data_IF_652155221287
#
_entry.id   IF_652155221287
#
_cell.length_a   1.000
_cell.length_b   1.000
_cell.length_c   1.000
_cell.angle_alpha   90.00
_cell.angle_beta   90.00
_cell.angle_gamma   90.00
#
_symmetry.space_group_name_H-M   'P 1'
#
loop_
_entity.id
_entity.type
_entity.pdbx_description
1 polymer ?
#
# COMPACT_ATOMS: atom_id res chain seq x y z
N UNK A 1 39.68 -24.58 15.35
CA UNK A 1 39.22 -23.22 14.59
C UNK A 1 37.76 -23.10 15.10
N UNK A 2 37.89 -21.56 15.52
CA UNK A 2 36.62 -21.04 15.92
C UNK A 2 35.75 -20.17 15.23
N UNK A 3 34.72 -20.42 14.88
CA UNK A 3 33.40 -19.82 14.72
C UNK A 3 33.16 -18.39 15.09
N UNK A 4 33.52 -17.34 14.89
CA UNK A 4 33.21 -15.95 14.79
C UNK A 4 32.05 -16.01 14.47
N UNK A 5 31.07 -15.90 15.27
CA UNK A 5 29.37 -15.46 15.15
C UNK A 5 29.43 -14.17 15.21
N UNK A 6 29.44 -13.25 13.82
CA UNK A 6 28.97 -11.91 13.96
C UNK A 6 27.53 -11.52 14.38
N UNK A 7 27.57 -11.23 15.47
CA UNK A 7 26.19 -10.55 15.66
C UNK A 7 26.08 -9.81 15.07
N UNK A 8 25.27 -9.23 13.61
CA UNK A 8 24.70 -8.20 13.01
C UNK A 8 24.10 -7.17 14.38
N UNK A 9 24.39 -6.04 14.62
CA UNK A 9 23.57 -5.07 15.44
C UNK A 9 22.72 -4.34 14.46
N UNK A 10 21.24 -4.90 14.55
CA UNK A 10 20.61 -4.05 13.50
C UNK A 10 20.23 -2.49 14.28
N UNK A 11 20.91 -1.39 14.54
CA UNK A 11 20.38 -0.11 14.41
C UNK A 11 18.94 0.56 14.34
N UNK A 12 17.53 -0.45 14.57
CA UNK A 12 17.13 0.41 14.55
C UNK A 12 16.81 1.76 14.61
N UNK A 13 16.26 2.75 13.77
CA UNK A 13 16.77 4.11 14.33
C UNK A 13 14.89 4.36 14.56
N UNK A 14 14.31 4.54 15.45
CA UNK A 14 12.85 5.04 16.22
C UNK A 14 13.18 6.68 15.92
N UNK A 15 12.27 6.99 14.53
CA UNK A 15 12.48 8.59 15.14
C UNK A 15 10.73 8.78 15.10
N UNK A 16 10.69 9.18 16.14
CA UNK A 16 9.31 9.63 16.14
C UNK A 16 9.63 11.49 16.63
N UNK A 17 9.27 12.25 15.82
CA UNK A 17 9.28 13.37 15.62
C UNK A 17 8.26 13.82 16.13
N UNK A 18 7.66 14.61 16.72
CA UNK A 18 6.46 14.81 17.45
C UNK A 18 5.38 15.25 15.91
N UNK A 19 5.26 14.54 15.67
CA UNK A 19 3.88 14.67 14.09
C UNK A 19 3.11 13.37 14.17
N UNK A 20 2.34 13.27 13.70
CA UNK A 20 1.44 12.44 13.33
C UNK A 20 1.67 11.11 12.33
N UNK A 21 3.19 11.13 12.38
CA UNK A 21 3.69 10.35 11.32
C UNK A 21 4.78 9.28 11.77
N UNK A 22 4.75 7.98 11.88
CA UNK A 22 5.42 7.06 12.63
C UNK A 22 6.57 6.33 11.62
N UNK A 23 7.67 6.45 11.48
CA UNK A 23 8.59 5.55 10.18
C UNK A 23 9.64 4.53 11.24
N UNK A 24 9.90 3.31 10.34
CA UNK A 24 10.75 2.52 10.81
C UNK A 24 11.74 1.98 9.45
N UNK A 25 12.63 2.26 9.20
CA UNK A 25 13.77 1.99 8.64
C UNK A 25 14.77 1.20 8.78
N UNK A 26 14.97 0.12 8.10
CA UNK A 26 15.96 -0.98 7.48
C UNK A 26 16.95 -0.69 6.43
N UNK A 27 18.22 -1.42 6.65
CA UNK A 27 18.72 -1.42 5.23
C UNK A 27 17.97 -1.52 3.82
N UNK A 28 16.72 -3.08 3.95
CA UNK A 28 16.45 -2.85 2.81
C UNK A 28 14.69 -3.31 2.94
N UNK A 29 13.79 -2.18 4.04
CA UNK A 29 12.53 -1.98 3.81
C UNK A 29 12.35 -0.62 4.81
N UNK A 30 11.41 -0.24 4.67
CA UNK A 30 10.63 1.31 5.31
C UNK A 30 9.25 0.60 5.62
N UNK A 31 8.99 1.48 6.65
CA UNK A 31 7.41 0.76 6.94
C UNK A 31 7.38 2.51 7.63
N UNK A 32 6.05 3.43 6.97
CA UNK A 32 5.72 4.65 7.37
C UNK A 32 4.12 4.58 7.50
N UNK A 33 3.85 5.00 8.30
CA UNK A 33 2.62 4.91 9.15
C UNK A 33 2.06 6.61 9.88
N UNK A 34 1.03 7.12 8.65
CA UNK A 34 0.39 8.08 9.06
C UNK A 34 -0.66 8.30 9.68
N UNK A 35 -0.98 8.73 10.35
CA UNK A 35 -2.25 8.41 11.72
C UNK A 35 -3.38 9.20 11.26
N UNK A 36 -2.95 10.53 10.75
CA UNK A 36 -4.07 11.47 9.85
C UNK A 36 -4.59 11.21 9.05
N UNK A 37 -3.88 10.45 7.99
CA UNK A 37 -4.19 10.03 6.60
C UNK A 37 -4.95 8.41 6.87
N UNK A 38 -4.97 7.61 8.32
CA UNK A 38 -5.01 6.32 8.11
C UNK A 38 -4.31 5.56 7.33
N UNK A 39 -3.19 5.85 6.72
CA UNK A 39 -2.20 5.43 5.48
C UNK A 39 -0.84 4.48 5.79
N UNK A 40 -0.38 3.38 5.73
CA UNK A 40 0.68 2.71 5.83
C UNK A 40 1.57 2.47 4.48
N UNK A 41 2.36 3.14 4.48
CA UNK A 41 3.68 3.10 3.01
C UNK A 41 4.64 1.77 3.39
N UNK A 42 4.79 0.34 2.96
CA UNK A 42 5.53 -0.30 3.02
C UNK A 42 6.38 -0.19 1.95
N UNK A 43 7.78 -0.14 1.81
CA UNK A 43 8.90 -0.04 0.57
C UNK A 43 9.54 -1.84 1.50
N UNK A 44 9.76 -2.71 -0.01
CA UNK A 44 10.35 -3.86 0.86
C UNK A 44 10.92 -4.14 -0.76
N UNK A 45 12.64 -4.22 -1.03
CA UNK A 45 13.06 -3.94 -2.51
C UNK A 45 12.54 -2.98 -3.48
N UNK A 46 12.06 -3.19 -4.49
CA UNK A 46 11.41 -2.80 -5.53
C UNK A 46 10.01 -2.54 -5.50
N UNK A 47 9.15 -3.21 -4.76
CA UNK A 47 7.82 -3.04 -4.48
C UNK A 47 7.36 -2.14 -3.97
N UNK A 48 6.71 -1.01 -3.58
CA UNK A 48 5.78 -0.19 -2.82
C UNK A 48 4.47 -0.49 -2.56
N UNK A 49 4.05 -0.40 -1.38
CA UNK A 49 2.74 -0.85 -0.88
C UNK A 49 1.98 0.55 -0.36
N UNK A 50 1.21 1.09 -0.72
CA UNK A 50 0.25 2.05 -0.04
C UNK A 50 -1.16 1.62 0.08
N UNK A 51 -1.59 1.30 1.55
CA UNK A 51 -2.56 0.72 2.41
C UNK A 51 -3.31 1.68 2.84
N UNK A 52 -4.32 2.22 1.91
CA UNK A 52 -5.34 3.49 3.01
C UNK A 52 -6.74 2.52 3.90
N UNK A 53 -6.16 3.09 5.04
CA UNK A 53 -7.45 3.04 5.81
C UNK A 53 -8.81 3.67 5.66
N UNK A 54 -9.72 3.65 6.21
CA UNK A 54 -10.94 4.55 6.59
C UNK A 54 -10.65 5.71 7.08
N UNK A 55 -10.94 7.24 6.37
CA UNK A 55 -9.89 8.48 6.66
C UNK A 55 -10.52 8.83 8.17
N UNK A 56 -9.82 8.84 8.99
CA UNK A 56 -9.81 9.49 10.19
C UNK A 56 -10.30 10.31 10.71
N UNK A 57 -9.69 11.56 10.20
CA UNK A 57 -9.85 12.91 9.75
C UNK A 57 -10.76 12.75 8.47
N UNK A 58 -12.41 14.79 9.14
CA UNK A 58 -13.12 14.80 8.25
C UNK A 58 -12.53 15.80 6.82
N UNK A 59 -12.56 15.48 6.14
CA UNK A 59 -12.31 16.56 5.00
C UNK A 59 -12.26 15.81 3.51
N UNK A 60 -11.51 16.18 2.55
CA UNK A 60 -11.33 15.71 1.00
C UNK A 60 -10.34 14.64 1.26
N UNK A 61 -10.40 13.73 1.50
CA UNK A 61 -9.63 12.57 1.69
C UNK A 61 -9.00 12.56 0.29
N UNK A 62 -9.36 12.24 -0.86
CA UNK A 62 -8.66 12.10 -2.22
C UNK A 62 -7.53 13.53 -2.30
N UNK A 63 -7.86 14.12 -1.94
CA UNK A 63 -7.08 15.18 -2.15
C UNK A 63 -5.45 14.94 -1.10
N UNK A 64 -6.10 14.79 -0.12
CA UNK A 64 -5.18 14.11 0.89
C UNK A 64 -4.02 13.59 0.86
N UNK A 65 -4.57 12.29 0.45
CA UNK A 65 -3.93 11.13 -0.22
C UNK A 65 -3.13 11.44 -1.92
N UNK A 66 -3.85 12.41 -2.29
CA UNK A 66 -3.35 12.81 -3.78
C UNK A 66 -1.82 13.70 -3.19
N UNK A 67 -2.02 14.74 -2.30
CA UNK A 67 -1.07 14.99 -1.94
C UNK A 67 0.71 14.20 -1.13
N UNK A 68 0.12 13.52 -0.59
CA UNK A 68 0.56 12.65 0.27
C UNK A 68 1.55 11.29 -0.92
N UNK A 69 1.02 11.00 -2.07
CA UNK A 69 1.92 10.28 -3.09
C UNK A 69 2.51 10.75 -3.84
N UNK A 70 2.24 12.45 -4.11
CA UNK A 70 3.59 13.71 -4.43
C UNK A 70 4.56 13.55 -3.55
N UNK A 71 4.26 14.03 -2.16
CA UNK A 71 4.98 14.46 -1.26
C UNK A 71 5.83 13.10 -1.05
N UNK A 72 5.62 11.94 -1.45
CA UNK A 72 6.56 10.63 -0.72
C UNK A 72 7.04 10.17 -1.92
N UNK A 73 6.88 10.83 -3.49
CA UNK A 73 6.91 10.47 -4.19
C UNK A 73 7.38 8.55 -4.42
N UNK A 74 5.80 8.31 -4.64
CA UNK A 74 5.65 6.42 -4.30
C UNK A 74 5.84 6.23 -5.33
N UNK A 75 7.32 6.38 -6.34
CA UNK A 75 7.40 5.68 -7.91
C UNK A 75 8.63 4.28 -7.77
N UNK A 76 7.90 3.64 -7.20
CA UNK A 76 9.03 2.34 -7.49
C UNK A 76 8.45 1.14 -8.63
N UNK A 77 9.13 0.52 -8.98
CA UNK A 77 8.76 -0.36 -10.37
C UNK A 77 7.45 -1.51 -10.07
N UNK A 78 7.45 -1.88 -8.94
CA UNK A 78 6.25 -2.44 -8.47
C UNK A 78 4.95 -2.11 -7.19
N UNK A 79 4.52 -1.05 -7.78
CA UNK A 79 3.50 -0.49 -6.72
C UNK A 79 1.86 -1.14 -6.93
N UNK A 80 1.60 -0.83 -5.84
CA UNK A 80 0.38 -1.46 -5.22
C UNK A 80 -0.33 -0.41 -4.40
N UNK A 81 -1.54 -0.50 -4.59
CA UNK A 81 -2.43 0.46 -3.78
C UNK A 81 -3.61 -0.49 -3.44
N UNK A 82 -3.86 -0.50 -2.08
CA UNK A 82 -4.47 -1.27 -1.33
C UNK A 82 -5.69 0.03 -0.56
N UNK A 83 -7.14 0.00 -0.92
CA UNK A 83 -8.15 1.20 -0.40
C UNK A 83 -9.77 -0.15 0.72
N UNK A 84 -9.54 0.12 1.82
CA UNK A 84 -10.59 -0.19 2.34
C UNK A 84 -12.00 0.12 2.31
N UNK A 85 -11.82 1.23 1.04
CA UNK A 85 -13.21 1.87 0.23
C UNK A 85 -12.84 1.98 -0.75
N UNK A 86 -13.62 2.82 -1.22
CA UNK A 86 -13.75 2.72 -3.30
C UNK A 86 -11.97 3.45 -3.25
N UNK A 87 -11.47 3.40 -4.67
CA UNK A 87 -9.96 3.61 -4.91
C UNK A 87 -10.74 5.08 -6.22
N UNK A 88 -10.30 6.44 -5.19
CA UNK A 88 -10.54 7.49 -6.86
C UNK A 88 -9.45 7.80 -8.02
N UNK A 89 -9.74 8.24 -8.99
CA UNK A 89 -9.47 7.69 -10.04
C UNK A 89 -8.11 8.74 -10.04
N UNK A 90 -7.87 9.91 -9.82
CA UNK A 90 -7.07 10.80 -9.07
C UNK A 90 -5.64 9.71 -8.50
N UNK A 91 -6.00 8.88 -7.83
CA UNK A 91 -4.97 8.29 -7.16
C UNK A 91 -4.28 6.87 -7.91
N UNK A 92 -5.50 6.48 -8.96
CA UNK A 92 -4.62 5.11 -9.88
C UNK A 92 -4.45 6.01 -11.09
N UNK A 93 -4.26 7.33 -11.47
CA UNK A 93 -3.74 8.39 -12.25
C UNK A 93 -1.92 8.36 -11.62
N UNK A 94 -2.20 9.20 -10.62
CA UNK A 94 -1.05 9.44 -10.40
C UNK A 94 0.28 8.12 -9.47
N UNK A 95 -0.20 7.32 -9.30
CA UNK A 95 0.59 5.99 -8.87
C UNK A 95 0.53 5.06 -10.00
N UNK A 96 0.00 5.05 -10.66
CA UNK A 96 0.49 4.00 -11.91
C UNK A 96 0.11 2.41 -11.23
N UNK A 97 -0.76 2.57 -10.33
CA UNK A 97 0.11 1.33 -9.16
C UNK A 97 -0.11 -0.11 -10.72
N UNK A 98 0.61 -0.96 -10.66
CA UNK A 98 0.42 -2.50 -11.11
C UNK A 98 -0.71 -3.09 -10.54
N UNK A 99 -0.93 -3.04 -9.72
CA UNK A 99 -2.34 -3.66 -8.55
C UNK A 99 -2.75 -2.59 -7.82
N UNK A 100 -3.83 -2.58 -8.02
CA UNK A 100 -4.78 -1.85 -7.04
C UNK A 100 -6.15 -2.87 -6.76
N UNK A 101 -6.27 -2.77 -5.25
CA UNK A 101 -7.01 -3.80 -4.27
C UNK A 101 -8.38 -2.60 -3.95
N UNK A 102 -9.19 -2.60 -4.05
CA UNK A 102 -10.06 -2.65 -3.01
C UNK A 102 -11.16 -3.03 -2.42
N UNK A 103 -12.20 -2.40 -1.41
CA UNK A 103 -13.18 -3.41 -0.53
C UNK A 103 -14.13 -2.19 -0.52
N UNK A 104 -14.87 -2.45 -1.38
CA UNK A 104 -15.60 -1.47 -2.08
C UNK A 104 -16.90 -2.02 -2.72
N UNK A 105 -18.37 -1.97 -2.51
CA UNK A 105 -19.63 -2.48 -2.95
C UNK A 105 -19.78 -2.55 -4.21
N UNK A 106 -19.05 -0.87 -5.10
CA UNK A 106 -19.37 -0.18 -6.27
C UNK A 106 -18.00 0.19 -6.69
N UNK A 107 -17.73 0.14 -7.50
CA UNK A 107 -16.51 0.73 -8.47
C UNK A 107 -17.11 2.26 -9.26
N UNK A 108 -16.71 2.88 -9.08
CA UNK A 108 -17.27 4.28 -9.87
C UNK A 108 -16.72 4.14 -11.53
N UNK A 109 -17.55 4.79 -12.69
CA UNK A 109 -16.71 4.20 -13.70
C UNK A 109 -16.04 4.57 -14.37
N UNK A 110 -15.79 5.83 -13.75
CA UNK A 110 -14.08 6.84 -14.28
C UNK A 110 -12.70 5.78 -13.82
N UNK A 111 -13.03 5.17 -12.62
CA UNK A 111 -12.22 4.24 -12.30
C UNK A 111 -12.11 3.29 -12.61
N UNK A 112 -13.17 2.33 -12.82
CA UNK A 112 -12.77 1.18 -14.28
C UNK A 112 -12.57 1.53 -15.46
N UNK A 113 -12.73 2.82 -15.82
CA UNK A 113 -12.22 2.55 -17.35
C UNK A 113 -10.44 3.33 -17.12
N UNK A 114 -10.21 3.85 -16.22
CA UNK A 114 -8.61 3.76 -16.06
C UNK A 114 -8.27 2.75 -15.63
N UNK A 115 -8.53 1.80 -14.97
CA UNK A 115 -8.26 0.37 -14.72
C UNK A 115 -7.92 -0.29 -15.89
N UNK A 116 -9.19 -0.29 -16.98
CA UNK A 116 -9.35 -1.33 -18.08
C UNK A 116 -7.61 -0.12 -18.93
N UNK A 117 -7.95 0.78 -19.31
CA UNK A 117 -6.91 1.47 -20.32
C UNK A 117 -5.39 1.76 -19.76
N UNK A 118 -5.20 1.42 -18.35
CA UNK A 118 -3.45 1.26 -18.16
C UNK A 118 -3.49 -0.15 -17.70
N UNK A 119 -4.22 -0.78 -17.46
CA UNK A 119 -3.99 -2.01 -17.36
C UNK A 119 -3.86 -2.96 -16.46
N UNK A 120 -4.01 -2.00 -15.16
CA UNK A 120 -3.73 -2.30 -13.95
C UNK A 120 -4.96 -3.66 -13.34
N UNK A 121 -4.11 -4.43 -12.67
CA UNK A 121 -4.92 -5.57 -12.20
C UNK A 121 -5.22 -5.36 -11.07
N UNK A 122 -6.81 -5.48 -11.07
CA UNK A 122 -7.75 -5.30 -10.00
C UNK A 122 -8.32 -6.18 -9.41
N UNK A 123 -8.33 -5.89 -8.08
CA UNK A 123 -9.25 -7.10 -7.28
C UNK A 123 -10.15 -6.41 -6.02
N UNK A 124 -11.48 -6.59 -5.83
CA UNK A 124 -12.43 -6.41 -5.01
C UNK A 124 -12.17 -7.31 -3.87
N UNK A 125 -12.02 -7.03 -2.58
CA UNK A 125 -12.07 -8.10 -1.37
C UNK A 125 -13.45 -8.23 -1.22
N UNK A 126 -14.47 -7.18 -1.20
CA UNK A 126 -16.09 -7.40 -0.75
C UNK A 126 -16.78 -8.38 -1.82
N UNK A 127 -16.27 -8.80 -2.75
CA UNK A 127 -16.69 -9.81 -3.46
C UNK A 127 -15.73 -10.83 -3.64
N UNK A 128 -14.32 -10.67 -3.23
CA UNK A 128 -13.46 -11.89 -3.72
C UNK A 128 -12.72 -12.40 -1.96
N UNK A 129 -13.16 -12.01 -1.03
CA UNK A 129 -12.81 -12.86 0.38
C UNK A 129 -11.55 -12.49 0.45
N UNK A 130 -10.89 -12.98 0.38
CA UNK A 130 -9.17 -12.99 0.32
C UNK A 130 -8.09 -12.89 -0.71
N UNK A 131 -7.50 -11.99 -0.80
CA UNK A 131 -6.32 -12.29 -1.57
C UNK A 131 -4.85 -12.26 -1.27
N UNK A 132 -3.99 -13.45 -1.19
CA UNK A 132 -2.86 -13.54 -0.52
C UNK A 132 -2.05 -13.59 -1.75
N UNK A 133 -0.95 -12.25 -1.22
CA UNK A 133 -0.02 -11.94 -2.62
C UNK A 133 1.64 -12.91 -1.88
N UNK A 134 2.47 -13.09 -2.37
CA UNK A 134 3.70 -13.40 -2.05
C UNK A 134 4.65 -12.98 -3.95
N UNK A 135 6.01 -12.36 -3.01
CA UNK A 135 6.79 -11.93 -4.22
C UNK A 135 6.96 -13.37 -5.06
N UNK A 136 7.22 -14.78 -5.11
CA UNK A 136 7.30 -15.52 -5.60
C UNK A 136 6.12 -15.72 -6.92
N UNK A 137 5.33 -15.96 -6.53
CA UNK A 137 3.52 -16.14 -6.93
C UNK A 137 2.47 -14.76 -7.28
N UNK A 138 3.28 -13.88 -7.12
CA UNK A 138 2.25 -12.78 -6.99
C UNK A 138 0.89 -13.09 -6.35
N UNK A 139 -0.12 -12.47 -6.80
CA UNK A 139 -1.67 -12.39 -6.19
C UNK A 139 -2.38 -14.07 -6.46
N UNK A 140 -3.00 -14.40 -5.39
CA UNK A 140 -3.46 -15.80 -5.49
C UNK A 140 -4.76 -14.93 -4.61
N UNK A 141 -6.18 -15.26 -5.37
CA UNK A 141 -7.26 -15.63 -4.70
C UNK A 141 -7.58 -16.93 -4.31
N UNK A 142 -7.79 -16.68 -2.98
CA UNK A 142 -7.77 -17.75 -2.17
C UNK A 142 -9.51 -17.71 -1.77
N UNK A 143 -10.15 -18.77 -1.75
CA UNK A 143 -11.42 -19.19 -1.21
C UNK A 143 -11.30 -19.47 0.03
N UNK A 144 -11.49 -18.72 1.24
CA UNK A 144 -11.81 -18.90 2.93
C UNK A 144 -12.40 -20.74 2.74
N UNK A 145 -10.73 -21.35 2.91
CA UNK A 145 -11.56 -22.83 3.48
C UNK A 145 -11.83 -22.96 4.94
N UNK A 146 -13.05 -22.40 4.92
CA UNK A 146 -13.99 -22.12 6.36
C UNK A 146 -14.58 -23.84 6.19
N UNK A 147 -13.48 -24.92 6.34
CA UNK A 147 -13.95 -26.23 7.13
C UNK A 147 -13.54 -26.14 8.51
#
# INVERSE_FOLDING_TARGET
MAKISQRVRTKAIFTSEANDVSEITTKSARLTIDYNLNAIEIQIADYSWLIIGKPVSKGNTDQQIANYIKQHNLTSQHTIIVSSEDLASSWLELLEPEIAIASSERIAPKTKQILQQKQIEFHNTAVETMIRWTPQQGLIQTQDLLN
#
